data_IF_985828680146
#
_entry.id   IF_985828680146
#
_cell.length_a   1.000
_cell.length_b   1.000
_cell.length_c   1.000
_cell.angle_alpha   90.00
_cell.angle_beta   90.00
_cell.angle_gamma   90.00
#
_symmetry.space_group_name_H-M   'P 1'
#
loop_
_entity.id
_entity.type
_entity.pdbx_description
1 polymer ?
#
# COMPACT_ATOMS: atom_id res chain seq x y z
N UNK A 1 -5.09 1.80 -9.43
CA UNK A 1 -5.48 1.59 -8.34
C UNK A 1 -4.24 1.92 -7.51
N UNK A 2 -3.66 2.95 -6.94
CA UNK A 2 -2.70 3.19 -6.61
C UNK A 2 -2.83 2.92 -5.34
N UNK A 3 -1.04 3.01 -4.62
CA UNK A 3 -1.16 2.09 -2.98
C UNK A 3 0.48 2.08 -3.03
N UNK A 4 0.33 1.13 -2.18
CA UNK A 4 1.73 1.17 -1.61
C UNK A 4 2.55 -0.38 -1.34
N UNK A 5 3.61 -0.55 -1.22
CA UNK A 5 4.49 -1.79 -1.69
C UNK A 5 5.35 -1.76 -0.67
N UNK A 6 5.74 -3.21 0.38
CA UNK A 6 7.12 -2.94 1.29
C UNK A 6 7.14 -4.00 0.91
N UNK A 7 9.28 -4.38 1.05
CA UNK A 7 10.11 -5.17 0.40
C UNK A 7 10.91 -5.45 1.57
N UNK A 8 11.91 -6.59 1.12
CA UNK A 8 12.85 -6.47 2.20
C UNK A 8 14.21 -5.73 1.34
N UNK A 9 15.40 -5.50 2.02
CA UNK A 9 16.11 -4.71 1.71
C UNK A 9 16.90 -4.92 0.29
N UNK A 10 16.74 -3.95 -0.71
CA UNK A 10 17.45 -4.13 -1.96
C UNK A 10 15.96 -4.34 -2.49
N UNK A 11 14.84 -4.07 -2.30
CA UNK A 11 13.60 -4.08 -3.19
C UNK A 11 12.98 -5.59 -3.81
N UNK A 12 13.49 -6.08 -2.49
CA UNK A 12 13.26 -7.58 -2.82
C UNK A 12 11.77 -8.13 -2.00
N UNK A 13 10.66 -8.71 -2.56
CA UNK A 13 9.30 -9.11 -1.96
C UNK A 13 9.06 -10.98 -2.48
N UNK A 14 9.10 -11.82 -1.33
CA UNK A 14 8.57 -13.07 -1.84
C UNK A 14 9.39 -13.78 -2.75
N UNK A 15 10.98 -13.42 -2.57
CA UNK A 15 12.14 -13.51 -3.58
C UNK A 15 12.29 -13.07 -4.91
N UNK A 16 11.49 -12.46 -5.02
CA UNK A 16 11.22 -11.26 -6.72
C UNK A 16 11.53 -10.47 -6.13
N UNK A 17 12.55 -10.00 -7.31
CA UNK A 17 13.52 -8.73 -7.28
C UNK A 17 12.53 -7.42 -8.30
N UNK A 18 12.19 -6.88 -7.36
CA UNK A 18 12.12 -5.21 -7.93
C UNK A 18 12.74 -4.34 -8.09
N UNK A 19 12.24 -3.19 -8.79
CA UNK A 19 13.33 -2.13 -9.28
C UNK A 19 12.34 -0.83 -9.32
N UNK A 20 12.73 0.50 -8.88
CA UNK A 20 12.41 1.54 -8.62
C UNK A 20 11.80 1.68 -10.67
N UNK A 21 10.33 2.52 -10.59
CA UNK A 21 10.01 3.30 -11.98
C UNK A 21 10.05 2.23 -12.93
N UNK A 22 9.67 0.98 -12.89
CA UNK A 22 9.60 -0.03 -13.78
C UNK A 22 7.94 -1.06 -13.13
N UNK A 23 7.54 -1.31 -14.79
CA UNK A 23 6.86 -2.34 -14.71
C UNK A 23 6.55 -3.49 -14.06
N UNK A 24 6.01 -3.93 -13.79
CA UNK A 24 6.00 -5.51 -13.74
C UNK A 24 4.93 -6.35 -14.28
N UNK A 25 4.93 -7.40 -14.85
CA UNK A 25 3.66 -8.35 -15.05
C UNK A 25 4.12 -9.75 -14.77
N UNK A 26 2.99 -10.44 -14.13
CA UNK A 26 3.04 -11.78 -13.94
C UNK A 26 2.18 -12.61 -14.41
N UNK A 27 1.71 -13.74 -14.84
CA UNK A 27 0.48 -14.04 -15.74
C UNK A 27 -0.58 -14.11 -15.21
N UNK A 28 -0.74 -14.56 -13.93
CA UNK A 28 -1.85 -14.61 -12.54
C UNK A 28 -1.60 -14.48 -11.47
N UNK A 29 -2.99 -13.88 -11.32
CA UNK A 29 -2.89 -13.34 -9.84
C UNK A 29 -4.13 -13.42 -9.20
N UNK A 30 -3.35 -14.44 -7.82
CA UNK A 30 -5.02 -14.93 -6.78
C UNK A 30 -4.34 -14.42 -5.05
N UNK A 31 -5.22 -14.38 -4.43
CA UNK A 31 -4.99 -13.20 -3.38
C UNK A 31 -3.78 -14.44 -2.40
N UNK A 32 -3.08 -14.14 -1.92
CA UNK A 32 -2.30 -15.11 -1.07
C UNK A 32 -1.55 -16.44 -1.51
N UNK A 33 -1.42 -16.51 -3.14
CA UNK A 33 -1.19 -17.50 -3.55
C UNK A 33 0.15 -16.78 -4.95
N UNK A 34 -0.57 -16.09 -5.54
CA UNK A 34 0.27 -15.46 -7.03
C UNK A 34 -0.27 -14.37 -7.60
N UNK A 35 0.70 -13.45 -7.88
CA UNK A 35 0.74 -11.91 -8.28
C UNK A 35 1.16 -11.03 -7.38
N UNK A 36 1.51 -10.02 -7.87
CA UNK A 36 2.16 -8.77 -7.04
C UNK A 36 0.76 -8.33 -5.96
N UNK A 37 1.16 -8.35 -4.60
CA UNK A 37 0.69 -7.83 -3.82
C UNK A 37 0.45 -6.39 -3.21
N UNK A 38 -0.33 -5.37 -2.83
CA UNK A 38 0.22 -4.06 -2.37
C UNK A 38 -1.00 -3.52 -2.12
N UNK A 39 -0.97 -2.56 -0.89
CA UNK A 39 -2.14 -2.19 -0.05
C UNK A 39 -2.53 -0.53 -0.47
N UNK A 40 -3.61 -0.27 -0.62
CA UNK A 40 -4.64 1.01 -0.88
C UNK A 40 -4.00 1.91 0.50
N UNK A 41 -4.20 1.36 2.20
CA UNK A 41 -3.68 2.85 3.18
C UNK A 41 -2.15 1.73 3.49
N UNK A 42 -1.29 2.94 3.34
CA UNK A 42 0.15 2.63 3.62
C UNK A 42 0.37 1.81 4.96
N UNK A 43 -0.41 2.06 6.16
CA UNK A 43 -0.36 1.80 7.65
C UNK A 43 -0.49 0.06 7.28
N UNK A 44 -1.54 -0.49 6.13
CA UNK A 44 -1.86 -1.85 6.13
C UNK A 44 -0.63 -2.65 5.76
N UNK A 45 0.31 -2.01 5.03
CA UNK A 45 1.60 -2.57 4.58
C UNK A 45 2.43 -3.08 5.87
N UNK A 46 2.05 -2.09 6.91
CA UNK A 46 3.10 -2.72 8.07
C UNK A 46 2.22 -3.88 8.57
N UNK A 47 1.50 -4.51 8.18
CA UNK A 47 0.84 -5.61 9.35
C UNK A 47 2.03 -6.51 8.09
N UNK A 48 2.66 -6.36 7.31
CA UNK A 48 3.25 -7.13 6.35
C UNK A 48 4.99 -7.20 6.17
N UNK A 49 4.92 -5.58 6.48
CA UNK A 49 6.31 -5.25 6.40
C UNK A 49 6.59 -4.18 7.51
N UNK A 50 7.02 -4.35 8.55
CA UNK A 50 8.03 -3.86 9.55
C UNK A 50 8.76 -2.86 9.16
N UNK A 51 8.92 -1.89 9.98
CA UNK A 51 10.04 -1.01 9.76
C UNK A 51 11.64 -1.69 9.42
N UNK A 52 11.92 -2.40 10.53
CA UNK A 52 12.85 -3.37 10.44
C UNK A 52 12.30 -5.34 10.07
N UNK A 53 13.44 -5.32 9.56
CA UNK A 53 13.72 -7.23 9.41
C UNK A 53 13.79 -7.75 10.85
N UNK A 54 14.07 -9.15 11.03
CA UNK A 54 14.72 -9.63 11.64
C UNK A 54 16.40 -9.28 12.21
N UNK A 55 16.61 -9.15 11.08
CA UNK A 55 18.06 -8.92 11.30
C UNK A 55 18.57 -7.40 11.65
N UNK A 56 17.72 -6.59 12.11
CA UNK A 56 17.76 -5.01 12.42
C UNK A 56 17.31 -4.55 11.36
N UNK A 57 17.61 -4.72 10.05
CA UNK A 57 17.94 -4.25 8.77
C UNK A 57 16.68 -3.48 8.39
N UNK A 58 16.55 -1.92 7.89
CA UNK A 58 15.65 -1.33 7.40
C UNK A 58 14.83 -1.66 5.74
N UNK A 59 13.42 -2.52 6.30
CA UNK A 59 12.79 -2.47 5.29
C UNK A 59 12.59 -1.55 4.36
N UNK A 60 12.04 -1.65 2.92
CA UNK A 60 11.67 -0.98 1.90
C UNK A 60 10.43 -0.76 1.55
N UNK A 61 10.22 0.75 1.17
CA UNK A 61 8.63 0.89 0.48
C UNK A 61 8.62 1.36 -0.73
N UNK A 62 7.39 1.52 -1.26
CA UNK A 62 7.33 2.37 -2.53
C UNK A 62 6.10 2.58 -3.32
N UNK A 63 6.18 3.55 -3.65
CA UNK A 63 4.42 4.03 -3.71
C UNK A 63 4.27 2.97 -5.47
N UNK A 64 2.86 2.77 -5.96
CA UNK A 64 3.02 1.46 -7.06
C UNK A 64 1.56 2.03 -7.39
N UNK A 65 0.92 1.63 -8.66
CA UNK A 65 0.10 1.68 -9.23
C UNK A 65 -0.50 0.05 -9.64
N UNK A 66 -1.08 -0.29 -10.23
CA UNK A 66 -2.16 -1.34 -10.52
C UNK A 66 -2.36 -0.81 -11.87
N UNK A 67 -1.88 -1.54 -12.61
CA UNK A 67 -2.21 -1.70 -14.33
C UNK A 67 -3.26 -2.09 -15.23
N UNK A 68 -3.54 -3.58 -13.90
CA UNK A 68 -4.77 -4.34 -14.15
C UNK A 68 -5.50 -4.41 -13.67
N UNK A 69 -6.92 -5.34 -13.49
CA UNK A 69 -7.44 -5.77 -12.59
C UNK A 69 -6.84 -6.06 -10.74
N UNK A 70 -7.70 -5.35 -10.25
CA UNK A 70 -6.92 -5.95 -9.03
C UNK A 70 -8.25 -6.88 -8.38
N UNK A 71 -7.39 -7.97 -7.28
CA UNK A 71 -8.32 -8.71 -6.68
C UNK A 71 -7.90 -8.60 -5.27
N UNK A 72 -8.86 -8.99 -4.15
CA UNK A 72 -9.00 -8.58 -3.48
C UNK A 72 -9.91 -9.47 -2.18
N UNK A 73 -9.58 -10.41 -1.10
CA UNK A 73 -10.51 -10.79 -0.04
C UNK A 73 -11.03 -10.03 1.32
N UNK A 74 -10.46 -9.23 1.55
CA UNK A 74 -10.55 -8.03 2.82
C UNK A 74 -10.37 -6.81 2.64
N UNK A 75 -9.89 -6.47 1.24
CA UNK A 75 -10.47 -4.40 0.98
C UNK A 75 -8.95 -3.64 1.87
N UNK A 76 -8.42 -4.90 2.27
CA UNK A 76 -6.73 -3.87 2.60
C UNK A 76 -5.80 -4.71 1.54
N UNK A 77 -5.37 -5.65 1.75
CA UNK A 77 -4.50 -6.02 0.68
C UNK A 77 -4.79 -6.98 -0.62
N UNK A 78 -4.50 -6.44 -2.10
CA UNK A 78 -5.01 -6.34 -3.21
C UNK A 78 -3.86 -7.02 -3.70
N UNK A 79 -3.89 -8.04 -5.28
CA UNK A 79 -2.95 -8.98 -6.12
C UNK A 79 -3.45 -7.76 -7.04
N UNK A 80 -2.39 -8.09 -8.01
CA UNK A 80 -2.50 -7.91 -9.47
C UNK A 80 -1.82 -8.66 -10.39
N UNK A 81 -1.74 -8.72 -11.42
CA UNK A 81 -0.91 -9.07 -12.56
C UNK A 81 -0.14 -8.20 -13.22
N UNK A 82 0.05 -6.58 -12.84
CA UNK A 82 0.53 -5.59 -13.69
C UNK A 82 0.95 -4.74 -12.61
N UNK A 83 2.09 -4.57 -12.31
CA UNK A 83 2.13 -3.02 -11.04
C UNK A 83 3.33 -2.66 -11.66
N UNK A 84 2.97 -1.10 -11.55
CA UNK A 84 4.00 -0.09 -11.74
C UNK A 84 4.78 -0.39 -10.40
N UNK A 85 5.72 -0.14 -10.13
CA UNK A 85 6.41 0.30 -9.15
C UNK A 85 7.02 1.85 -9.20
N UNK A 86 6.57 2.51 -8.40
CA UNK A 86 7.06 4.19 -8.82
C UNK A 86 8.65 4.21 -7.68
N UNK A 87 8.70 5.91 -7.17
CA UNK A 87 10.24 5.81 -6.54
C UNK A 87 9.81 4.98 -5.11
N UNK A 88 11.08 5.21 -4.58
CA UNK A 88 11.12 4.42 -3.05
C UNK A 88 10.82 5.57 -2.36
N UNK A 89 10.48 4.97 -1.48
CA UNK A 89 10.25 6.19 -0.43
C UNK A 89 11.11 6.10 0.90
N UNK A 90 11.59 6.84 1.36
CA UNK A 90 12.71 6.80 2.52
C UNK A 90 11.52 6.37 3.73
N UNK A 91 12.26 6.56 4.73
CA UNK A 91 11.67 5.91 5.96
C UNK A 91 10.40 6.85 6.68
N UNK A 92 11.31 8.26 6.46
CA UNK A 92 9.96 9.53 6.94
C UNK A 92 9.51 9.94 5.84
N UNK A 93 9.44 9.51 4.52
CA UNK A 93 8.36 9.57 3.47
C UNK A 93 7.33 8.64 3.77
N UNK A 94 7.70 7.39 3.85
CA UNK A 94 6.02 6.39 3.86
C UNK A 94 5.32 7.06 5.44
N UNK A 95 6.23 7.48 6.10
CA UNK A 95 5.57 7.95 7.86
C UNK A 95 4.36 9.30 7.12
N UNK A 96 4.71 9.99 6.73
CA UNK A 96 4.10 10.94 6.15
C UNK A 96 3.25 10.57 5.13
N UNK A 97 3.19 9.19 4.39
CA UNK A 97 2.26 9.21 3.65
C UNK A 97 1.21 8.09 4.39
N UNK A 98 1.60 7.63 5.89
CA UNK A 98 0.59 7.00 6.51
C UNK A 98 -0.35 8.05 6.66
N UNK A 99 0.75 8.94 7.87
CA UNK A 99 -0.36 10.39 8.27
C UNK A 99 -1.06 10.71 7.28
N UNK A 100 -0.38 11.50 5.95
CA UNK A 100 -1.65 11.94 5.27
C UNK A 100 -2.90 11.10 4.88
N UNK A 101 -2.54 9.57 4.67
CA UNK A 101 -3.61 8.92 4.69
C UNK A 101 -4.58 9.19 5.67
N UNK A 102 -4.24 9.04 6.95
CA UNK A 102 -4.63 8.92 7.83
C UNK A 102 -5.84 10.25 8.21
N UNK A 103 -5.09 11.55 7.97
CA UNK A 103 -5.73 12.49 8.18
C UNK A 103 -6.79 12.66 6.79
N UNK A 104 -6.77 12.56 5.84
CA UNK A 104 -7.21 12.20 4.71
C UNK A 104 -8.93 11.66 4.96
N UNK A 105 -8.61 10.35 5.40
CA UNK A 105 -10.00 9.64 6.13
C UNK A 105 -10.80 10.25 7.43
N UNK A 106 -9.89 10.72 8.16
CA UNK A 106 -10.43 11.24 9.49
C UNK A 106 -11.17 12.45 9.05
N UNK A 107 -10.84 13.25 7.89
CA UNK A 107 -11.58 14.79 7.75
C UNK A 107 -12.63 14.47 6.75
N UNK A 108 -12.86 13.08 6.09
CA UNK A 108 -14.14 13.00 5.47
C UNK A 108 -14.75 11.94 6.60
N UNK A 109 -14.58 11.88 7.47
CA UNK A 109 -15.46 10.84 8.32
C UNK A 109 -16.29 12.11 9.39
N UNK A 110 -15.12 13.09 9.60
CA UNK A 110 -15.63 14.45 10.64
C UNK A 110 -16.59 15.21 9.55
N UNK A 111 -16.58 15.56 8.15
CA UNK A 111 -17.15 16.41 7.54
C UNK A 111 -18.70 15.53 7.37
N UNK A 112 -18.56 14.30 7.26
CA UNK A 112 -19.83 13.46 7.13
C UNK A 112 -20.51 13.75 8.24
N UNK A 113 -19.99 13.25 9.46
CA UNK A 113 -20.74 13.98 10.69
C UNK A 113 -21.22 14.90 11.33
N UNK A 114 -20.56 15.85 10.97
CA UNK A 114 -20.61 17.01 10.79
C UNK A 114 -22.04 18.10 10.39
N UNK A 115 -22.42 17.01 9.20
CA UNK A 115 -23.02 17.20 7.86
C UNK A 115 -24.80 16.25 8.63
N UNK A 116 -24.48 15.56 9.84
CA UNK A 116 -25.58 14.73 10.40
C UNK A 116 -26.12 15.05 11.39
N UNK A 117 -25.18 15.95 11.73
CA UNK A 117 -25.52 16.42 13.25
C UNK A 117 -26.12 18.06 12.79
N UNK A 118 -26.14 18.50 11.77
CA UNK A 118 -26.55 19.52 11.40
C UNK A 118 -27.59 19.19 11.27
N UNK A 119 -28.13 17.74 10.10
CA UNK A 119 -29.42 17.70 10.09
C UNK A 119 -30.69 16.96 10.98
N UNK A 120 -29.91 16.96 12.54
CA UNK A 120 -30.54 16.24 13.19
C UNK A 120 -31.09 17.56 14.27
N UNK A 121 -29.67 18.80 14.21
CA UNK A 121 -30.19 19.81 15.43
C UNK A 121 -31.29 20.74 14.63
N UNK A 122 -31.73 20.34 13.93
CA UNK A 122 -33.22 21.09 13.02
C UNK A 122 -34.93 20.51 13.55
#
# INVERSE_FOLDING_TARGET
>A
MKGYKGFEPGLICRGKQYAENTVFEEKEAEICSCGMHFCENPFDVLDYYGFTNDNGDFNEFAEVEALDEVKTNDNRKFCTKKLKIGAKLSTSKFINACVDFAIEKTSTCIADNKISILDHSQ
#
